data_IF_118171507058
#
_entry.id   IF_118171507058
#
_cell.length_a   1.000
_cell.length_b   1.000
_cell.length_c   1.000
_cell.angle_alpha   90.00
_cell.angle_beta   90.00
_cell.angle_gamma   90.00
#
_symmetry.space_group_name_H-M   'P 1'
#
loop_
_entity.id
_entity.type
_entity.pdbx_description
1 polymer ?
#
# COMPACT_ATOMS: atom_id res chain seq x y z
N UNK A 1 -5.35 4.81 13.74
CA UNK A 1 -5.13 3.76 14.56
C UNK A 1 -6.28 2.77 14.89
N UNK A 2 -7.15 3.60 15.66
CA UNK A 2 -8.14 2.24 16.05
C UNK A 2 -8.72 1.70 15.20
N UNK A 3 -9.38 1.88 14.15
CA UNK A 3 -10.15 1.12 13.04
C UNK A 3 -9.42 0.12 12.37
N UNK A 4 -8.09 0.43 12.48
CA UNK A 4 -6.62 -0.58 11.33
C UNK A 4 -6.28 -1.87 12.93
N UNK A 5 -6.35 -1.50 14.17
CA UNK A 5 -6.21 -2.50 15.28
C UNK A 5 -7.27 -3.22 14.96
N UNK A 6 -8.83 -2.00 15.54
CA UNK A 6 -9.99 -3.19 15.47
C UNK A 6 -9.98 -4.65 13.94
N UNK A 7 -9.87 -3.88 12.74
CA UNK A 7 -10.07 -5.24 11.46
C UNK A 7 -8.73 -6.13 11.77
N UNK A 8 -7.55 -5.88 12.09
CA UNK A 8 -6.90 -6.63 12.73
C UNK A 8 -7.00 -7.77 13.53
N UNK A 9 -7.74 -7.43 14.43
CA UNK A 9 -7.93 -8.57 15.81
C UNK A 9 -8.91 -8.93 15.45
N UNK A 10 -9.93 -8.33 14.54
CA UNK A 10 -11.25 -9.67 14.17
C UNK A 10 -10.48 -10.35 13.06
N UNK A 11 -9.44 -10.53 12.23
CA UNK A 11 -9.26 -11.29 11.38
C UNK A 11 -8.57 -12.19 11.97
N UNK A 12 -7.57 -11.67 13.15
CA UNK A 12 -6.55 -12.71 13.84
C UNK A 12 -7.90 -13.75 15.06
N UNK A 13 -8.66 -13.25 15.14
CA UNK A 13 -9.32 -13.71 15.98
C UNK A 13 -9.93 -14.80 15.29
N UNK A 14 -10.60 -14.76 13.73
CA UNK A 14 -11.29 -15.67 12.92
C UNK A 14 -10.25 -16.53 12.43
N UNK A 15 -9.02 -16.82 12.40
CA UNK A 15 -7.77 -17.29 11.96
C UNK A 15 -6.77 -18.26 13.25
N UNK A 16 -7.65 -18.02 14.85
CA UNK A 16 -6.70 -18.10 16.25
C UNK A 16 -5.36 -17.88 16.39
N UNK A 17 -4.73 -16.48 15.61
CA UNK A 17 -3.71 -15.95 15.68
C UNK A 17 -3.40 -14.60 16.30
N UNK A 18 -4.25 -14.46 17.46
CA UNK A 18 -4.36 -13.74 18.33
C UNK A 18 -3.05 -13.52 19.14
N UNK A 19 -1.97 -14.39 19.35
CA UNK A 19 -1.08 -14.45 19.78
C UNK A 19 0.24 -13.28 18.89
N UNK A 20 -0.15 -12.85 17.76
CA UNK A 20 0.25 -12.62 16.58
C UNK A 20 0.03 -10.81 16.61
N UNK A 21 -0.90 -10.22 17.32
CA UNK A 21 -1.56 -9.03 17.30
C UNK A 21 -0.46 -7.81 17.64
N UNK A 22 0.47 -7.84 18.77
CA UNK A 22 1.44 -7.23 18.92
C UNK A 22 2.19 -6.73 17.75
N UNK A 23 2.67 -7.83 16.47
CA UNK A 23 3.69 -7.79 15.80
C UNK A 23 2.46 -7.56 14.17
N UNK A 24 1.25 -6.72 14.39
CA UNK A 24 1.16 -6.07 13.35
C UNK A 24 0.81 -4.36 13.61
N UNK A 25 1.02 -4.31 14.85
CA UNK A 25 1.89 -2.69 15.62
C UNK A 25 1.71 -2.08 14.10
N UNK A 26 1.68 -0.77 13.59
CA UNK A 26 2.51 -0.50 12.13
C UNK A 26 3.35 0.63 12.87
N UNK A 27 4.86 0.81 12.22
CA UNK A 27 5.58 1.76 12.32
C UNK A 27 5.08 2.96 11.47
N UNK A 28 4.84 4.34 12.19
CA UNK A 28 3.97 5.36 11.98
C UNK A 28 4.88 6.30 11.49
N UNK A 29 5.11 7.10 10.42
CA UNK A 29 5.73 8.24 10.04
C UNK A 29 5.01 9.53 9.13
N UNK A 30 5.10 10.54 10.44
CA UNK A 30 4.80 11.41 10.18
C UNK A 30 5.29 12.95 10.07
N UNK A 31 4.62 13.96 9.44
CA UNK A 31 5.83 15.25 9.60
C UNK A 31 5.27 16.34 8.78
N UNK A 32 5.43 17.77 8.57
CA UNK A 32 5.08 18.61 7.46
C UNK A 32 6.13 18.35 6.13
N UNK A 33 6.89 17.48 6.43
CA UNK A 33 7.30 17.51 4.77
C UNK A 33 7.02 15.95 4.17
N UNK A 34 5.88 16.12 4.87
CA UNK A 34 4.83 14.22 3.58
C UNK A 34 3.54 15.42 3.43
N UNK A 35 3.29 16.38 3.97
CA UNK A 35 2.26 17.61 3.44
C UNK A 35 2.02 17.79 2.18
N UNK A 36 1.05 17.23 1.03
CA UNK A 36 1.16 17.11 -0.33
C UNK A 36 2.21 16.53 -0.97
N UNK A 37 3.10 15.38 -0.63
CA UNK A 37 4.42 15.03 -0.67
C UNK A 37 4.04 13.57 -1.89
N UNK A 38 4.52 13.41 -3.19
CA UNK A 38 3.78 12.57 -4.07
C UNK A 38 4.78 11.13 -3.49
N UNK A 39 4.12 9.98 -4.12
CA UNK A 39 4.01 8.56 -3.61
C UNK A 39 5.68 8.46 -3.85
N UNK A 40 6.13 9.15 -5.43
CA UNK A 40 7.58 8.90 -5.35
C UNK A 40 8.23 9.85 -4.44
N UNK A 41 8.30 10.72 -3.82
CA UNK A 41 8.97 11.34 -2.47
C UNK A 41 8.75 10.52 -1.31
N UNK A 42 7.25 10.16 -1.32
CA UNK A 42 7.44 9.03 -0.23
C UNK A 42 8.23 7.55 -0.35
N UNK A 43 8.08 6.75 -1.39
CA UNK A 43 9.23 5.78 -1.99
C UNK A 43 10.74 6.37 -1.38
N UNK A 44 11.09 7.27 -1.62
CA UNK A 44 12.50 7.86 -1.31
C UNK A 44 13.03 7.54 0.09
N UNK A 45 12.32 7.96 0.91
CA UNK A 45 11.89 8.20 2.19
C UNK A 45 12.11 6.12 3.08
N UNK A 46 10.58 5.60 2.20
CA UNK A 46 10.57 4.42 2.72
C UNK A 46 11.55 2.93 2.22
N UNK A 47 12.46 3.68 1.30
CA UNK A 47 13.94 2.67 0.92
C UNK A 47 14.59 2.67 1.53
N UNK A 48 15.26 3.93 2.20
CA UNK A 48 15.68 4.48 3.26
C UNK A 48 15.35 3.97 4.53
N UNK A 49 14.63 4.05 4.64
CA UNK A 49 14.05 2.90 6.38
C UNK A 49 13.95 1.33 6.10
N UNK A 50 13.59 1.08 4.93
CA UNK A 50 13.87 -0.20 5.01
C UNK A 50 15.21 -0.57 4.77
N UNK A 51 16.22 -0.38 4.19
CA UNK A 51 18.00 -0.99 4.27
C UNK A 51 18.03 -1.04 5.70
N UNK A 52 17.80 -0.64 6.97
CA UNK A 52 17.59 -0.75 8.14
C UNK A 52 17.15 -1.37 9.04
N UNK A 53 15.59 -1.32 8.62
CA UNK A 53 14.31 -1.76 9.67
C UNK A 53 14.49 -3.20 9.66
N UNK A 54 14.52 -4.23 9.01
CA UNK A 54 14.91 -5.66 9.12
C UNK A 54 15.76 -5.97 10.23
N UNK A 55 16.84 -5.40 10.16
CA UNK A 55 17.95 -5.44 11.31
C UNK A 55 17.66 -5.34 12.69
N UNK A 56 16.92 -3.82 12.82
CA UNK A 56 16.35 -3.72 13.93
C UNK A 56 15.45 -4.07 13.96
N UNK A 57 14.35 -4.74 13.58
CA UNK A 57 13.09 -5.18 14.57
C UNK A 57 12.96 -6.57 14.20
N UNK A 58 14.31 -7.47 13.62
CA UNK A 58 13.68 -8.82 13.25
C UNK A 58 15.01 -9.44 13.46
N UNK A 59 16.17 -9.02 13.82
CA UNK A 59 17.53 -9.08 13.77
C UNK A 59 18.15 -9.85 12.74
N UNK A 60 17.61 -9.72 11.53
CA UNK A 60 18.17 -10.41 10.02
C UNK A 60 18.28 -9.10 9.21
N UNK A 61 19.36 -9.28 8.14
CA UNK A 61 19.98 -8.50 7.35
C UNK A 61 19.15 -8.44 6.05
N UNK A 62 18.36 -9.63 5.12
CA UNK A 62 17.64 -9.50 4.54
C UNK A 62 15.86 -9.24 4.77
N UNK A 63 14.86 -8.78 3.61
CA UNK A 63 13.89 -8.63 3.77
C UNK A 63 12.70 -10.04 3.45
N UNK A 64 13.49 -10.84 2.79
CA UNK A 64 12.70 -12.54 2.50
C UNK A 64 11.59 -11.75 1.33
N UNK A 65 10.81 -12.42 1.97
CA UNK A 65 9.38 -12.02 1.32
C UNK A 65 8.11 -11.43 2.23
N UNK A 66 8.89 -10.42 2.32
CA UNK A 66 8.16 -9.28 3.85
C UNK A 66 7.09 -8.65 3.09
N UNK A 67 6.29 -8.75 2.81
CA UNK A 67 5.19 -7.32 2.37
C UNK A 67 5.94 -5.61 3.07
N UNK A 68 6.32 -6.04 4.17
CA UNK A 68 6.17 -4.97 5.29
C UNK A 68 7.66 -3.77 5.00
N UNK A 69 8.19 -4.81 4.20
CA UNK A 69 9.70 -3.72 3.85
C UNK A 69 9.78 -3.52 2.22
N UNK A 70 8.57 -4.07 1.58
CA UNK A 70 8.21 -3.60 0.29
C UNK A 70 7.40 -2.92 0.07
N UNK A 71 5.84 -2.90 1.09
CA UNK A 71 5.40 -1.52 0.36
C UNK A 71 4.11 -1.16 2.25
N UNK A 72 4.41 0.35 2.01
CA UNK A 72 3.75 1.05 2.80
C UNK A 72 2.05 1.88 2.42
N UNK A 73 1.66 1.80 3.59
CA UNK A 73 0.26 2.82 3.56
C UNK A 73 0.40 4.36 3.61
N UNK A 74 -0.32 4.59 2.52
CA UNK A 74 -0.34 6.13 2.31
C UNK A 74 -1.50 6.22 2.45
N UNK A 75 -1.90 7.39 3.82
CA UNK A 75 -2.90 7.59 4.40
C UNK A 75 -3.10 9.27 4.11
N UNK A 76 -3.34 9.60 3.00
CA UNK A 76 -3.58 11.46 2.47
C UNK A 76 -4.94 11.59 3.38
N UNK A 77 -5.21 13.08 2.76
CA UNK A 77 -6.45 13.84 3.27
C UNK A 77 -7.88 12.84 2.76
N UNK A 78 -7.76 12.28 1.46
CA UNK A 78 -8.63 11.91 0.80
C UNK A 78 -8.94 10.19 1.32
N UNK A 79 -7.88 9.64 1.28
CA UNK A 79 -8.00 7.92 2.53
C UNK A 79 -8.93 8.76 3.68
N UNK A 80 -7.88 9.65 4.55
CA UNK A 80 -8.25 9.91 5.80
C UNK A 80 -10.41 10.19 5.82
N UNK A 81 -10.57 11.18 4.68
CA UNK A 81 -12.08 11.20 4.82
C UNK A 81 -12.90 10.05 4.30
N UNK A 82 -12.11 9.39 3.01
CA UNK A 82 -13.15 8.29 2.79
C UNK A 82 -13.02 7.00 4.06
N UNK A 83 -11.93 7.09 4.89
CA UNK A 83 -12.49 6.30 5.83
C UNK A 83 -13.20 6.66 7.34
N UNK A 84 -12.73 7.82 7.21
CA UNK A 84 -13.73 8.32 8.43
C UNK A 84 -15.57 8.37 7.97
N UNK A 85 -15.91 8.94 6.54
CA UNK A 85 -17.03 8.66 6.41
C UNK A 85 -17.34 7.10 6.22
N UNK A 86 -16.93 6.33 6.05
CA UNK A 86 -17.50 4.78 6.01
C UNK A 86 -17.68 4.07 7.51
N UNK A 87 -18.79 3.68 7.06
CA UNK A 87 -19.72 3.00 7.55
C UNK A 87 -18.93 1.96 8.83
N UNK A 88 -18.42 1.89 9.75
CA UNK A 88 -17.51 0.58 10.19
C UNK A 88 -18.48 -1.09 10.20
N UNK A 89 -19.88 -0.56 10.78
CA UNK A 89 -20.68 -2.10 10.27
C UNK A 89 -21.28 -2.52 9.19
N UNK A 90 -20.97 -1.39 8.38
CA UNK A 90 -21.74 -2.03 7.03
C UNK A 90 -20.93 -3.36 6.24
N UNK A 91 -21.54 -4.28 5.71
CA UNK A 91 -21.01 -5.60 5.24
C UNK A 91 -20.03 -5.13 3.92
N UNK A 92 -20.02 -4.33 3.35
CA UNK A 92 -19.21 -3.47 2.59
C UNK A 92 -18.73 -2.67 2.85
N UNK A 93 -17.11 -2.44 3.21
CA UNK A 93 -16.51 -1.59 3.62
C UNK A 93 -16.12 -0.48 2.47
N UNK A 94 -16.49 0.94 2.81
CA UNK A 94 -15.94 1.70 1.38
C UNK A 94 -14.91 2.59 1.40
N UNK A 95 -14.01 2.79 2.80
CA UNK A 95 -12.98 3.27 3.35
C UNK A 95 -12.29 2.74 2.85
N UNK A 96 -11.12 3.55 1.92
CA UNK A 96 -9.65 2.80 1.50
C UNK A 96 -8.59 3.51 2.27
N UNK A 97 -7.67 2.82 1.92
CA UNK A 97 -6.05 3.42 2.02
C UNK A 97 -4.99 3.66 0.41
N UNK A 98 -4.17 4.34 0.28
CA UNK A 98 -3.12 3.74 -0.52
C UNK A 98 -1.98 2.74 -0.07
N UNK A 99 -2.44 1.81 -1.08
CA UNK A 99 -1.16 0.44 -0.97
C UNK A 99 -0.30 1.12 -2.04
N UNK A 100 1.20 1.37 -1.74
CA UNK A 100 2.42 1.77 -1.99
C UNK A 100 3.60 0.93 -2.37
N UNK A 101 3.77 0.26 -3.50
CA UNK A 101 4.90 -0.18 -3.89
C UNK A 101 6.25 0.35 -4.14
N UNK A 102 6.93 0.00 -3.08
CA UNK A 102 8.10 0.98 -2.12
C UNK A 102 9.34 0.70 -3.05
N UNK A 103 9.19 -0.06 -4.05
CA UNK A 103 10.41 -0.16 -5.55
C UNK A 103 10.22 0.22 -6.83
N UNK A 104 8.94 -0.19 -6.93
CA UNK A 104 8.22 0.54 -8.26
C UNK A 104 8.99 1.78 -8.80
N UNK A 105 9.43 1.95 -10.18
CA UNK A 105 9.89 2.72 -10.80
C UNK A 105 8.84 2.68 -12.21
N UNK A 106 8.64 4.21 -13.13
CA UNK A 106 8.06 3.96 -14.19
C UNK A 106 9.00 2.88 -15.31
N UNK A 107 8.78 2.58 -15.98
CA UNK A 107 9.68 1.59 -17.08
C UNK A 107 9.63 2.70 -18.44
N UNK A 108 11.11 3.18 -17.76
CA UNK A 108 11.07 4.28 -19.13
C UNK A 108 11.46 3.38 -20.33
N UNK A 109 11.13 3.38 -21.50
CA UNK A 109 10.66 3.01 -22.66
C UNK A 109 12.11 4.10 -23.46
N UNK A 110 13.29 2.95 -23.33
CA UNK A 110 14.50 3.82 -23.45
C UNK A 110 14.50 3.69 -25.26
N UNK A 111 13.79 2.85 -26.13
CA UNK A 111 13.30 2.82 -27.32
C UNK A 111 12.21 3.54 -27.49
N UNK A 112 12.22 4.45 -27.89
CA UNK A 112 11.07 5.09 -28.52
C UNK A 112 10.41 4.75 -29.61
N UNK A 113 9.65 3.41 -29.73
CA UNK A 113 9.12 2.85 -30.71
C UNK A 113 8.49 1.84 -30.28
N UNK A 114 7.40 2.16 -29.55
CA UNK A 114 5.97 1.93 -28.63
C UNK A 114 5.41 2.85 -29.20
N UNK A 115 4.68 3.35 -30.35
CA UNK A 115 3.91 3.88 -30.28
C UNK A 115 2.50 3.74 -29.26
N UNK A 116 2.24 4.49 -28.10
CA UNK A 116 1.24 4.72 -27.59
C UNK A 116 -0.07 5.04 -28.21
N UNK A 117 -0.50 4.25 -28.73
CA UNK A 117 -1.86 4.71 -29.31
C UNK A 117 -2.52 5.89 -28.65
N UNK A 118 -2.05 7.03 -29.75
CA UNK A 118 -2.36 8.39 -28.44
C UNK A 118 -3.61 8.64 -28.38
N UNK A 119 -4.47 7.88 -28.54
CA UNK A 119 -6.20 7.41 -28.05
C UNK A 119 -6.15 6.71 -26.72
N UNK A 120 -5.56 6.26 -26.04
CA UNK A 120 -5.25 5.33 -24.89
C UNK A 120 -4.30 6.21 -23.76
N UNK A 121 -3.89 7.70 -23.88
CA UNK A 121 -3.70 8.57 -22.73
C UNK A 121 -4.35 8.34 -21.67
N UNK A 122 -4.05 7.62 -20.14
CA UNK A 122 -4.93 7.19 -18.98
C UNK A 122 -4.73 8.90 -18.52
N UNK A 123 -5.94 9.36 -17.69
CA UNK A 123 -5.41 10.41 -17.05
C UNK A 123 -4.18 10.35 -16.04
N UNK A 124 -3.40 11.38 -16.09
CA UNK A 124 -2.51 11.41 -15.38
C UNK A 124 -2.38 11.45 -13.53
N UNK A 125 -1.59 10.60 -13.00
CA UNK A 125 -1.94 10.44 -11.48
C UNK A 125 -0.49 10.28 -11.27
N UNK A 126 -0.21 11.36 -10.63
CA UNK A 126 0.69 12.48 -10.17
C UNK A 126 2.03 12.58 -10.95
N UNK A 127 1.36 12.75 -12.42
CA UNK A 127 2.15 12.82 -13.52
C UNK A 127 2.52 11.40 -13.98
N UNK A 128 2.37 10.60 -13.84
CA UNK A 128 2.20 9.34 -14.62
C UNK A 128 0.73 9.05 -15.37
N UNK A 129 1.35 8.53 -16.52
CA UNK A 129 0.18 8.24 -17.43
C UNK A 129 0.05 6.31 -18.15
N UNK A 130 0.92 5.63 -17.31
CA UNK A 130 1.09 4.53 -17.10
C UNK A 130 -0.18 3.87 -16.93
N UNK A 131 -0.54 2.70 -16.88
CA UNK A 131 -1.85 1.74 -16.41
C UNK A 131 -1.19 1.56 -14.87
N UNK A 132 0.22 0.61 -14.57
CA UNK A 132 0.17 0.69 -13.66
C UNK A 132 1.51 1.86 -12.85
N UNK A 133 1.20 2.58 -11.89
CA UNK A 133 1.39 3.82 -11.27
C UNK A 133 2.22 3.76 -10.13
N UNK A 134 2.34 2.10 -9.35
CA UNK A 134 3.13 1.76 -8.43
C UNK A 134 2.33 2.05 -7.28
N UNK A 135 1.08 2.42 -7.11
CA UNK A 135 -0.06 2.53 -6.13
C UNK A 135 -1.34 2.06 -6.17
N UNK A 136 -2.30 1.46 -5.07
CA UNK A 136 -3.46 1.07 -5.55
C UNK A 136 -4.55 1.34 -4.35
N UNK A 137 -5.51 1.98 -4.87
CA UNK A 137 -6.64 1.83 -3.24
C UNK A 137 -7.38 0.57 -2.90
N UNK A 138 -6.60 0.05 -1.48
CA UNK A 138 -7.37 -0.88 -1.10
C UNK A 138 -8.11 -0.58 0.62
N UNK A 139 -9.03 -1.54 0.70
CA UNK A 139 -9.73 -1.14 1.39
C UNK A 139 -9.21 -1.43 3.04
N UNK A 140 -9.44 -0.20 3.62
CA UNK A 140 -8.50 -0.06 5.11
C UNK A 140 -8.56 -1.35 5.95
N UNK A 141 -9.50 -1.94 5.97
CA UNK A 141 -9.79 -3.13 7.04
C UNK A 141 -9.25 -4.61 6.31
N UNK A 142 -8.90 -4.64 5.42
CA UNK A 142 -7.91 -5.58 4.50
C UNK A 142 -6.72 -5.30 4.67
N UNK A 143 -5.94 -4.20 4.37
CA UNK A 143 -4.52 -4.02 4.20
C UNK A 143 -3.78 -4.28 5.55
N UNK A 144 -4.06 -4.65 6.39
CA UNK A 144 -3.24 -5.26 7.52
C UNK A 144 -3.25 -6.46 7.34
N UNK A 145 -4.32 -7.26 7.93
CA UNK A 145 -4.52 -8.85 8.03
C UNK A 145 -3.84 -9.16 6.96
N UNK A 146 -5.05 -9.27 5.85
CA UNK A 146 -4.99 -9.80 4.47
C UNK A 146 -3.74 -9.19 4.20
N UNK A 147 -3.53 -7.86 3.52
CA UNK A 147 -2.08 -7.07 2.94
C UNK A 147 -0.68 -7.89 3.20
N UNK A 148 -0.84 -8.41 4.65
CA UNK A 148 0.34 -8.11 5.13
C UNK A 148 0.85 -9.98 4.74
N UNK A 149 -0.25 -10.89 4.86
CA UNK A 149 -0.18 -12.14 4.49
C UNK A 149 0.22 -12.57 2.72
N UNK A 150 -0.53 -11.64 2.36
CA UNK A 150 -0.65 -11.96 0.62
C UNK A 150 -0.16 -10.99 -0.07
N UNK A 151 0.54 -9.62 0.11
CA UNK A 151 1.00 -9.26 -0.60
C UNK A 151 2.69 -9.09 -0.33
N UNK A 152 3.18 -9.96 -0.18
CA UNK A 152 4.48 -10.32 0.01
C UNK A 152 5.84 -9.97 -1.25
N UNK A 153 5.02 -9.85 -2.49
CA UNK A 153 6.45 -9.77 -3.93
C UNK A 153 5.72 -9.11 -4.65
N UNK A 154 6.34 -9.36 -5.97
CA UNK A 154 6.24 -8.41 -7.25
C UNK A 154 5.04 -9.30 -7.49
N UNK A 155 4.80 -10.28 -7.83
CA UNK A 155 3.67 -11.56 -8.18
C UNK A 155 1.87 -11.33 -7.87
N UNK A 156 2.52 -10.99 -6.70
CA UNK A 156 1.10 -11.06 -5.81
C UNK A 156 0.56 -9.27 -6.44
N UNK A 157 1.70 -8.07 -6.08
CA UNK A 157 1.35 -6.78 -6.87
C UNK A 157 0.59 -6.71 -8.53
N UNK A 158 1.42 -7.67 -9.49
CA UNK A 158 0.93 -7.59 -10.82
C UNK A 158 -0.54 -8.48 -10.77
N UNK A 159 -0.53 -9.18 -9.96
CA UNK A 159 -2.18 -10.18 -9.97
C UNK A 159 -3.44 -9.16 -9.45
N UNK A 160 -3.01 -8.25 -8.30
CA UNK A 160 -4.33 -7.83 -7.47
C UNK A 160 -3.85 -6.20 -8.66
N UNK A 161 -2.95 -5.78 -8.74
CA UNK A 161 -2.88 -4.49 -8.73
C UNK A 161 -4.18 -3.68 -10.09
N UNK A 162 -5.01 -2.99 -9.18
CA UNK A 162 -6.02 -1.80 -10.12
C UNK A 162 -5.67 -0.88 -10.19
N UNK A 163 -5.54 0.13 -11.22
CA UNK A 163 -5.30 1.42 -11.62
C UNK A 163 -6.29 1.97 -10.79
N UNK A 164 -5.52 3.21 -9.75
CA UNK A 164 -7.11 4.41 -9.73
C UNK A 164 -8.05 4.79 -10.42
N UNK A 165 -9.00 5.44 -10.28
CA UNK A 165 -9.66 5.71 -9.00
C UNK A 165 -10.28 4.22 -8.53
N UNK A 166 -10.19 3.41 -8.89
CA UNK A 166 -10.55 2.13 -9.08
C UNK A 166 -10.49 1.00 -7.63
N UNK A 167 -11.03 0.53 -6.83
CA UNK A 167 -10.41 0.04 -5.95
C UNK A 167 -10.17 -1.30 -5.49
N UNK A 168 -9.29 -2.00 -5.43
CA UNK A 168 -8.79 -2.84 -5.05
C UNK A 168 -8.98 -3.94 -3.87
N UNK A 169 -9.75 -5.00 -4.05
CA UNK A 169 -10.19 -6.16 -3.00
C UNK A 169 -9.06 -6.70 -2.95
N UNK A 170 -8.35 -7.58 -1.46
CA UNK A 170 -7.24 -8.00 -1.35
C UNK A 170 -8.34 -9.39 -1.02
N UNK A 171 -9.23 -9.40 -0.57
CA UNK A 171 -10.22 -11.06 0.17
C UNK A 171 -10.76 -11.71 -1.25
#
# INVERSE_FOLDING_TARGET
>A
MARFLQSVTEYLEYSNGLDMLEGFTPTVFEGPSFDGATTAVLRTHFRKWATTAPLQEQAVDTFGNSGRYRFFVMVDQEALESVLNSDPDAMTKTGFVRLVYGEWEPEVNEDGNESVDPDEELEPLEGCTLEDVGWMKVPYDEVQGIGATDMCDMHDWDTYYVRPPQMQALA
#
